data_IF_510019142453
#
_entry.id   IF_510019142453
#
_cell.length_a   1.000
_cell.length_b   1.000
_cell.length_c   1.000
_cell.angle_alpha   90.00
_cell.angle_beta   90.00
_cell.angle_gamma   90.00
#
_symmetry.space_group_name_H-M   'P 1'
#
loop_
_entity.id
_entity.type
_entity.pdbx_description
1 polymer ?
#
# COMPACT_ATOMS: atom_id res chain seq x y z
N UNK A 1 11.92 -2.61 -17.59
CA UNK A 1 10.43 -3.41 -16.72
C UNK A 1 11.22 -4.34 -16.00
N UNK A 2 11.73 -3.65 -14.50
CA UNK A 2 12.30 -3.92 -13.44
C UNK A 2 11.11 -3.70 -12.20
N UNK A 3 10.46 -2.55 -12.08
CA UNK A 3 9.30 -2.01 -11.29
C UNK A 3 7.76 -2.42 -11.28
N UNK A 4 7.50 -3.59 -11.95
CA UNK A 4 6.16 -3.88 -12.18
C UNK A 4 5.62 -4.53 -10.69
N UNK A 5 4.59 -4.72 -10.40
CA UNK A 5 4.04 -5.71 -9.20
C UNK A 5 3.56 -6.94 -9.67
N UNK A 6 3.63 -7.89 -8.83
CA UNK A 6 2.81 -9.35 -8.92
C UNK A 6 1.38 -9.41 -9.53
N UNK A 7 0.94 -8.93 -7.72
CA UNK A 7 -0.51 -8.42 -7.97
C UNK A 7 -0.51 -7.33 -7.17
N UNK A 8 -2.12 -6.36 -7.76
CA UNK A 8 -2.24 -5.15 -7.08
C UNK A 8 -3.88 -5.65 -5.64
N UNK A 9 -3.75 -5.06 -4.72
CA UNK A 9 -5.05 -5.66 -3.98
C UNK A 9 -5.42 -4.09 -3.73
N UNK A 10 -6.55 -3.35 -4.51
CA UNK A 10 -7.66 -1.89 -4.84
C UNK A 10 -8.62 -2.06 -3.82
N UNK A 11 -9.25 -0.31 -3.82
CA UNK A 11 -10.64 -0.54 -3.57
C UNK A 11 -10.98 -0.92 -1.73
N UNK A 12 -9.04 -0.90 -0.95
CA UNK A 12 -9.12 -1.06 0.55
C UNK A 12 -10.34 -0.11 0.97
N UNK A 13 -11.04 -0.12 1.77
CA UNK A 13 -11.73 0.47 2.48
C UNK A 13 -10.98 1.69 3.24
N UNK A 14 -10.53 1.18 4.19
CA UNK A 14 -9.67 1.48 5.23
C UNK A 14 -8.26 0.77 5.14
N UNK A 15 -7.36 0.96 4.59
CA UNK A 15 -5.80 0.83 5.07
C UNK A 15 -4.82 1.24 5.81
N UNK A 16 -4.50 0.53 7.41
CA UNK A 16 -3.76 0.73 8.08
C UNK A 16 -2.49 0.46 8.24
N UNK A 17 -1.33 1.41 8.51
CA UNK A 17 0.01 1.37 7.95
C UNK A 17 1.25 1.97 8.96
N UNK A 18 1.87 1.52 9.70
CA UNK A 18 2.68 2.52 10.69
C UNK A 18 3.49 3.70 9.70
N UNK A 19 3.09 4.63 9.83
CA UNK A 19 3.31 5.67 9.29
C UNK A 19 5.11 6.41 9.92
N UNK A 20 5.95 6.25 9.19
CA UNK A 20 7.24 6.49 9.39
C UNK A 20 8.30 5.03 10.33
N UNK A 21 9.77 5.48 10.08
CA UNK A 21 10.60 4.58 10.64
C UNK A 21 11.09 5.35 11.91
N UNK A 22 11.09 4.42 13.02
CA UNK A 22 11.92 4.74 14.27
C UNK A 22 12.96 3.43 14.84
N UNK A 23 13.89 4.27 15.08
CA UNK A 23 14.87 3.47 15.81
C UNK A 23 14.57 2.32 16.97
N UNK A 24 13.21 2.59 17.49
CA UNK A 24 12.40 2.40 18.73
C UNK A 24 10.99 1.70 18.32
N UNK A 25 10.30 1.50 19.38
CA UNK A 25 9.01 0.96 19.24
C UNK A 25 7.97 2.33 18.69
N UNK A 26 6.97 2.28 18.57
CA UNK A 26 6.10 3.95 19.43
C UNK A 26 6.14 3.77 19.98
N UNK A 27 5.12 4.63 20.93
CA UNK A 27 4.43 4.28 22.38
C UNK A 27 3.84 5.37 22.69
N UNK A 28 2.87 5.62 23.41
CA UNK A 28 1.80 6.55 24.41
C UNK A 28 1.36 7.23 22.85
N UNK A 29 1.89 9.09 22.83
CA UNK A 29 1.28 9.77 21.77
C UNK A 29 1.96 9.67 20.54
N UNK A 30 2.72 8.79 20.13
CA UNK A 30 3.45 8.18 18.95
C UNK A 30 2.43 7.15 18.31
N UNK A 31 1.74 6.58 19.08
CA UNK A 31 0.76 5.92 18.78
C UNK A 31 -0.42 6.37 17.67
N UNK A 32 -0.69 7.40 18.28
CA UNK A 32 -1.46 7.97 17.83
C UNK A 32 -1.31 8.81 15.99
N UNK A 33 -0.12 8.68 15.56
CA UNK A 33 0.37 8.79 14.25
C UNK A 33 0.07 7.41 13.28
N UNK A 34 -0.75 7.27 13.61
CA UNK A 34 -1.40 5.80 12.57
C UNK A 34 -1.58 5.90 11.36
N UNK A 35 -0.87 5.57 10.10
CA UNK A 35 -0.42 6.49 8.61
C UNK A 35 -2.35 5.44 8.06
N UNK A 36 -3.32 6.19 7.96
CA UNK A 36 -4.72 5.92 7.39
C UNK A 36 -4.91 6.06 6.29
N UNK A 37 -4.93 5.29 4.80
CA UNK A 37 -5.19 5.63 3.86
C UNK A 37 -6.66 4.88 3.69
N UNK A 38 -7.54 5.95 3.52
CA UNK A 38 -8.78 5.99 2.76
C UNK A 38 -8.76 5.77 1.56
N UNK A 39 -9.18 4.46 0.67
CA UNK A 39 -9.87 4.10 -0.48
C UNK A 39 -8.15 3.31 -0.79
N UNK A 40 -7.52 2.86 0.06
CA UNK A 40 -6.35 1.92 -0.06
C UNK A 40 -6.14 0.97 -1.08
N UNK A 41 -4.71 1.00 -1.67
CA UNK A 41 -4.29 -0.16 -2.48
C UNK A 41 -2.91 -0.25 -1.94
N UNK A 42 -2.31 -2.25 -2.11
CA UNK A 42 -1.03 -2.12 -2.05
C UNK A 42 -0.63 -3.25 -3.42
N UNK A 43 0.65 -2.30 -3.77
CA UNK A 43 1.09 -3.62 -5.03
C UNK A 43 2.24 -4.05 -4.01
N UNK A 44 2.31 -5.73 -4.43
CA UNK A 44 2.72 -6.51 -4.48
C UNK A 44 4.21 -6.89 -4.97
N UNK A 45 5.38 -7.05 -5.02
CA UNK A 45 6.21 -7.88 -5.69
C UNK A 45 7.16 -8.60 -5.43
N UNK A 46 7.04 -9.72 -5.40
CA UNK A 46 8.13 -11.22 -4.92
C UNK A 46 7.72 -11.49 -3.54
N UNK A 47 6.61 -11.42 -3.30
CA UNK A 47 6.23 -11.67 -2.15
C UNK A 47 6.65 -10.49 -0.97
N UNK A 48 6.91 -9.19 -0.89
CA UNK A 48 6.76 -7.95 -0.65
C UNK A 48 5.95 -6.79 -0.74
N UNK A 49 5.77 -5.60 0.05
CA UNK A 49 5.02 -4.60 0.16
C UNK A 49 5.85 -4.04 -1.17
N UNK A 50 5.36 -3.95 -2.56
CA UNK A 50 6.93 -2.89 -3.32
C UNK A 50 6.08 -1.28 -3.20
N UNK A 51 4.67 -0.94 -3.28
CA UNK A 51 4.37 0.13 -2.67
C UNK A 51 3.05 0.48 -2.46
N UNK A 52 2.85 1.73 -1.60
CA UNK A 52 1.32 1.36 -0.72
C UNK A 52 0.80 2.85 -0.32
N UNK A 53 -0.08 3.50 -1.61
CA UNK A 53 -1.10 4.17 -1.63
C UNK A 53 -2.26 4.23 -1.56
N UNK A 54 -3.05 5.24 -1.73
CA UNK A 54 -4.27 5.09 -2.38
C UNK A 54 -4.61 4.54 -3.57
N UNK A 55 -6.04 4.27 -3.62
CA UNK A 55 -6.02 3.02 -4.93
C UNK A 55 -6.09 3.84 -6.55
N UNK A 56 -6.30 5.33 -6.58
CA UNK A 56 -6.07 5.64 -7.73
C UNK A 56 -4.64 6.31 -8.41
N UNK A 57 -4.03 6.43 -7.14
CA UNK A 57 -2.39 6.55 -7.61
C UNK A 57 -1.38 5.04 -8.04
N UNK A 58 -1.97 3.86 -7.56
CA UNK A 58 -1.01 2.41 -7.50
C UNK A 58 -1.71 2.24 -9.09
N UNK A 59 -3.37 2.29 -9.28
CA UNK A 59 -4.04 1.90 -10.24
C UNK A 59 -3.28 2.96 -11.93
N UNK A 60 -2.96 4.02 -11.61
CA UNK A 60 -2.70 5.20 -12.32
C UNK A 60 -0.77 4.66 -12.86
N UNK A 61 -0.22 4.24 -12.16
CA UNK A 61 1.22 4.03 -11.65
C UNK A 61 1.45 2.87 -12.58
N UNK A 62 0.79 1.48 -12.19
CA UNK A 62 0.93 0.33 -12.24
C UNK A 62 -0.22 -0.39 -13.23
N UNK A 63 -1.40 -0.26 -13.28
CA UNK A 63 -2.16 -1.31 -13.99
C UNK A 63 -1.80 -0.96 -15.53
N UNK A 64 -1.55 -1.72 -16.00
CA UNK A 64 -1.21 -2.20 -17.07
C UNK A 64 -2.02 -3.34 -17.84
N UNK A 65 -3.42 -3.51 -17.64
CA UNK A 65 -4.34 -4.33 -17.97
C UNK A 65 -3.84 -6.05 -17.90
N UNK A 66 -2.40 -6.50 -17.45
CA UNK A 66 -1.51 -7.56 -17.49
C UNK A 66 -1.32 -7.91 -16.54
N UNK A 67 -1.45 -7.13 -15.52
CA UNK A 67 -1.57 -7.11 -13.82
C UNK A 67 -2.67 -7.48 -13.28
N UNK A 68 -2.21 -8.73 -12.33
CA UNK A 68 -3.49 -9.88 -11.75
C UNK A 68 -4.11 -8.08 -10.91
N UNK A 69 -5.65 -7.97 -10.88
CA UNK A 69 -5.53 -6.72 -9.83
C UNK A 69 -6.51 -7.88 -8.75
N UNK A 70 -6.75 -7.44 -7.88
CA UNK A 70 -7.95 -8.25 -6.67
C UNK A 70 -8.87 -6.84 -6.11
N UNK A 71 -9.93 -6.96 -6.28
CA UNK A 71 -10.54 -6.00 -5.68
C UNK A 71 -11.36 -6.01 -4.18
N UNK A 72 -10.95 -5.07 -3.19
CA UNK A 72 -10.91 -5.61 -1.44
C UNK A 72 -12.36 -5.09 -0.64
#
# INVERSE_FOLDING_TARGET
MENQPDPIIYNIGQLLTIRGVTQKPKTSWQMDDSGIIEDGAVAIKEGQFFYVSNTEEIMDRYDSGTIKTINA
#
